data_IF_113999994503
#
_entry.id   IF_113999994503
#
_cell.length_a   1.000
_cell.length_b   1.000
_cell.length_c   1.000
_cell.angle_alpha   90.00
_cell.angle_beta   90.00
_cell.angle_gamma   90.00
#
_symmetry.space_group_name_H-M   'P 1'
#
loop_
_entity.id
_entity.type
_entity.pdbx_description
1 polymer ?
#
# COMPACT_ATOMS: atom_id res chain seq x y z
N UNK A 1 -73.19 13.24 33.85
CA UNK A 1 -72.31 12.98 32.88
C UNK A 1 -71.19 13.74 33.46
N UNK A 2 -69.72 12.75 33.86
CA UNK A 2 -68.65 12.72 33.95
C UNK A 2 -67.79 11.95 33.42
N UNK A 3 -67.21 12.49 32.37
CA UNK A 3 -66.17 11.96 31.40
C UNK A 3 -64.95 12.59 31.90
N UNK A 4 -64.27 11.59 32.44
CA UNK A 4 -62.39 11.78 33.01
C UNK A 4 -61.81 10.97 31.99
N UNK A 5 -60.85 12.00 31.19
CA UNK A 5 -59.88 11.65 30.57
C UNK A 5 -58.92 11.06 30.86
N UNK A 6 -58.62 9.23 30.56
CA UNK A 6 -57.10 8.82 30.92
C UNK A 6 -56.46 9.62 29.63
N UNK A 7 -55.22 10.23 30.25
CA UNK A 7 -54.17 10.48 29.54
C UNK A 7 -53.21 9.24 29.15
N UNK A 8 -52.66 8.94 28.27
CA UNK A 8 -51.80 7.64 28.22
C UNK A 8 -50.45 8.75 27.97
N UNK A 9 -49.47 8.42 28.74
CA UNK A 9 -48.45 8.77 27.93
C UNK A 9 -47.42 7.88 27.68
N UNK A 10 -47.47 7.48 26.29
CA UNK A 10 -46.29 7.09 25.26
C UNK A 10 -45.15 7.81 25.47
N UNK A 11 -44.09 7.18 26.61
CA UNK A 11 -43.07 7.49 26.10
C UNK A 11 -41.78 7.10 25.00
N UNK A 12 -41.65 7.75 23.99
CA UNK A 12 -40.92 7.19 22.70
C UNK A 12 -39.22 7.31 23.35
N UNK A 13 -38.84 6.02 23.42
CA UNK A 13 -37.32 6.01 23.82
C UNK A 13 -36.86 6.27 22.67
N UNK A 14 -36.54 7.35 22.37
CA UNK A 14 -34.76 7.55 21.26
C UNK A 14 -34.14 6.81 21.30
N UNK A 15 -33.34 5.79 20.67
CA UNK A 15 -32.15 4.54 21.15
C UNK A 15 -31.10 5.80 19.94
N UNK A 16 -30.45 6.56 20.13
CA UNK A 16 -29.47 7.26 19.64
C UNK A 16 -28.51 6.11 19.64
N UNK A 17 -28.25 5.41 18.24
CA UNK A 17 -27.19 4.61 18.10
C UNK A 17 -26.22 5.54 17.73
N UNK A 18 -25.70 5.64 18.88
CA UNK A 18 -23.96 6.57 18.16
C UNK A 18 -23.38 5.37 17.53
N UNK A 19 -23.18 5.25 16.32
CA UNK A 19 -22.35 4.49 15.75
C UNK A 19 -20.64 4.62 16.01
N UNK A 20 -20.09 4.22 17.03
CA UNK A 20 -18.53 4.73 16.76
C UNK A 20 -17.85 4.48 15.68
N UNK A 21 -17.88 5.51 15.06
CA UNK A 21 -17.33 5.34 13.80
C UNK A 21 -15.32 4.43 14.20
N UNK A 22 -15.93 3.07 13.55
CA UNK A 22 -14.09 2.66 13.56
C UNK A 22 -13.20 2.85 13.40
N UNK A 23 -11.78 2.93 14.38
CA UNK A 23 -10.87 3.78 14.13
C UNK A 23 -10.13 3.05 12.69
N UNK A 24 -9.85 4.70 11.82
CA UNK A 24 -9.03 4.07 10.47
C UNK A 24 -8.22 3.39 10.41
N UNK A 25 -7.78 2.92 9.59
CA UNK A 25 -6.10 2.25 9.86
C UNK A 25 -5.06 2.80 8.80
N UNK A 26 -3.70 2.87 9.60
CA UNK A 26 -2.74 3.10 9.30
C UNK A 26 -1.95 1.60 8.73
N UNK A 27 -1.95 1.52 7.82
CA UNK A 27 -1.07 0.28 7.08
C UNK A 27 0.46 0.85 7.10
N UNK A 28 1.69 0.01 7.26
CA UNK A 28 2.79 0.17 7.23
C UNK A 28 3.25 -0.42 6.70
N UNK A 29 4.46 -0.70 5.48
CA UNK A 29 5.25 -1.75 5.09
C UNK A 29 6.09 -1.07 5.28
N UNK A 30 7.23 -2.79 6.06
CA UNK A 30 8.53 -2.58 6.60
C UNK A 30 9.34 -3.65 5.06
N UNK A 31 9.97 -3.09 4.63
CA UNK A 31 11.12 -4.24 3.36
C UNK A 31 12.05 -4.78 4.05
N UNK A 32 12.29 -5.78 3.99
CA UNK A 32 13.31 -6.71 4.44
C UNK A 32 14.69 -5.98 4.14
N UNK A 33 14.76 -5.38 3.05
CA UNK A 33 16.27 -5.30 2.31
C UNK A 33 16.09 -3.72 3.08
N UNK A 34 15.53 -2.95 3.66
CA UNK A 34 15.37 -1.61 4.34
C UNK A 34 17.17 -1.67 5.06
N UNK A 35 17.23 -2.58 5.66
CA UNK A 35 18.41 -2.86 6.32
C UNK A 35 19.58 -2.34 5.90
N UNK A 36 19.91 -2.60 4.39
CA UNK A 36 20.97 -2.82 3.72
C UNK A 36 20.98 -1.29 3.29
N UNK A 37 20.69 -0.82 3.33
CA UNK A 37 20.58 0.95 2.65
C UNK A 37 21.69 1.70 3.76
N UNK A 38 22.35 1.98 2.74
CA UNK A 38 23.73 2.92 3.35
C UNK A 38 23.27 4.60 3.84
N UNK A 39 24.32 4.63 4.77
CA UNK A 39 23.98 5.55 5.85
C UNK A 39 22.67 6.26 5.67
N UNK A 40 22.07 7.54 6.34
CA UNK A 40 20.83 7.87 6.79
C UNK A 40 19.51 6.53 5.92
N UNK A 41 20.15 6.36 4.97
CA UNK A 41 19.01 5.75 4.18
C UNK A 41 18.38 3.82 4.96
N UNK A 42 19.81 4.06 6.13
CA UNK A 42 19.26 2.27 6.79
C UNK A 42 18.13 2.56 7.43
N UNK A 43 17.49 1.90 6.88
CA UNK A 43 16.00 1.38 7.97
C UNK A 43 16.20 0.02 8.99
N UNK A 44 15.86 0.20 9.99
CA UNK A 44 15.30 -0.98 10.83
C UNK A 44 14.67 -0.84 11.88
N UNK A 45 14.42 -1.93 12.79
CA UNK A 45 12.68 -1.94 13.88
C UNK A 45 12.94 -0.96 14.66
N UNK A 46 14.34 -0.46 14.92
CA UNK A 46 14.49 0.01 15.89
C UNK A 46 14.54 2.08 15.20
N UNK A 47 14.17 2.33 14.09
CA UNK A 47 13.71 3.22 13.57
C UNK A 47 12.22 3.46 13.30
N UNK A 48 11.30 2.65 13.92
CA UNK A 48 9.68 2.58 13.38
C UNK A 48 9.17 3.08 14.43
N UNK A 49 8.19 3.95 14.57
CA UNK A 49 7.67 4.70 16.06
C UNK A 49 6.02 3.74 15.68
N UNK A 50 5.97 3.21 16.74
CA UNK A 50 4.38 1.98 16.93
C UNK A 50 3.26 3.04 16.70
N UNK A 51 3.53 4.05 17.26
CA UNK A 51 2.28 4.69 17.60
C UNK A 51 1.53 5.79 16.46
N UNK A 52 2.34 5.55 15.23
CA UNK A 52 2.09 6.08 13.65
C UNK A 52 1.42 5.11 13.06
N UNK A 53 1.20 3.80 13.09
CA UNK A 53 0.57 2.87 12.59
C UNK A 53 -0.27 2.41 13.38
N UNK A 54 -1.08 1.36 12.72
CA UNK A 54 -2.46 0.54 13.30
C UNK A 54 -1.67 -0.82 13.28
N UNK A 55 -0.88 -1.41 11.76
CA UNK A 55 -0.98 -2.38 11.57
C UNK A 55 0.69 -2.00 10.75
N UNK A 56 1.48 -3.00 11.29
CA UNK A 56 3.08 -3.29 10.18
C UNK A 56 3.05 -4.39 9.69
N UNK A 57 3.52 -3.98 7.93
CA UNK A 57 3.42 -5.40 7.58
C UNK A 57 5.35 -5.90 7.50
N UNK A 58 5.61 -6.76 7.53
CA UNK A 58 6.82 -7.47 7.16
C UNK A 58 6.47 -7.60 5.88
N UNK A 59 7.12 -7.13 5.03
CA UNK A 59 7.71 -7.49 3.37
C UNK A 59 8.66 -8.06 3.39
N UNK A 60 9.43 -8.99 2.63
CA UNK A 60 8.65 -10.46 2.39
C UNK A 60 9.16 -11.62 2.22
N UNK A 61 7.54 -12.51 2.58
CA UNK A 61 8.32 -13.89 2.27
C UNK A 61 8.19 -14.01 0.88
N UNK A 62 8.45 -15.14 0.24
CA UNK A 62 8.14 -15.62 -1.11
C UNK A 62 7.47 -16.55 -1.17
N UNK A 63 7.20 -17.18 -2.47
CA UNK A 63 6.06 -18.82 -3.21
C UNK A 63 7.10 -19.85 -3.65
N UNK A 64 7.64 -21.29 -3.25
CA UNK A 64 7.93 -21.97 -4.02
C UNK A 64 7.01 -22.74 -4.93
N UNK A 65 7.29 -23.03 -6.20
CA UNK A 65 6.13 -23.51 -7.13
C UNK A 65 5.38 -25.02 -6.76
N UNK A 66 6.04 -25.48 -5.26
CA UNK A 66 4.98 -26.48 -4.72
C UNK A 66 4.49 -26.25 -3.70
N UNK A 67 4.09 -24.95 -3.58
CA UNK A 67 3.44 -24.26 -1.97
C UNK A 67 4.37 -24.12 -0.88
N UNK A 68 5.33 -24.04 -0.94
CA UNK A 68 5.97 -23.96 0.37
C UNK A 68 6.20 -22.60 0.20
N UNK A 69 6.61 -22.41 1.79
CA UNK A 69 7.40 -20.52 2.23
C UNK A 69 8.92 -20.50 1.67
N UNK A 70 9.27 -19.37 0.88
CA UNK A 70 10.52 -18.81 0.74
C UNK A 70 10.72 -18.11 1.57
N UNK A 71 11.57 -17.72 2.05
CA UNK A 71 12.53 -16.64 2.95
C UNK A 71 13.26 -16.16 1.95
N UNK A 72 12.80 -14.97 1.42
CA UNK A 72 13.64 -14.20 0.52
C UNK A 72 15.15 -13.54 1.20
N UNK A 73 15.02 -13.21 2.27
CA UNK A 73 16.05 -12.55 3.14
C UNK A 73 16.29 -13.45 4.38
N UNK A 74 17.20 -14.12 4.19
CA UNK A 74 17.60 -15.24 5.67
C UNK A 74 18.37 -14.32 6.68
N UNK A 75 19.07 -13.23 6.26
CA UNK A 75 19.53 -12.25 6.99
C UNK A 75 18.82 -11.47 7.85
N UNK A 76 17.60 -10.75 7.32
CA UNK A 76 16.50 -10.32 8.26
C UNK A 76 15.39 -10.73 9.15
N UNK A 77 15.57 -12.26 8.49
CA UNK A 77 14.66 -13.23 9.17
C UNK A 77 15.61 -13.82 10.35
N UNK A 78 14.29 -14.53 11.29
CA UNK A 78 14.79 -15.51 12.88
C UNK A 78 16.11 -16.37 12.41
N UNK A 79 16.03 -16.50 11.02
CA UNK A 79 16.71 -17.94 10.85
C UNK A 79 18.42 -17.77 11.01
N UNK A 80 18.81 -16.86 10.62
CA UNK A 80 20.15 -16.58 10.22
C UNK A 80 20.73 -15.39 11.05
N UNK A 81 20.02 -14.32 11.47
CA UNK A 81 20.50 -13.31 11.33
C UNK A 81 19.58 -12.06 12.38
N UNK A 82 19.33 -10.86 11.84
CA UNK A 82 18.37 -9.83 12.39
C UNK A 82 17.44 -10.24 13.76
N UNK A 83 17.00 -11.08 13.34
CA UNK A 83 15.33 -11.17 13.96
C UNK A 83 14.25 -10.66 13.79
N UNK A 84 14.92 -9.81 12.60
CA UNK A 84 12.98 -9.35 12.04
C UNK A 84 12.07 -9.31 12.35
N UNK A 85 11.70 -10.78 12.33
CA UNK A 85 9.75 -11.30 12.05
C UNK A 85 9.62 -11.38 14.37
N UNK A 86 10.77 -11.66 14.75
CA UNK A 86 10.42 -11.65 17.04
C UNK A 86 10.51 -10.30 16.85
N UNK A 87 11.29 -9.39 16.61
CA UNK A 87 11.44 -7.87 16.58
C UNK A 87 10.49 -7.32 16.83
N UNK A 88 10.07 -7.60 15.10
CA UNK A 88 8.81 -6.56 15.06
C UNK A 88 7.57 -7.13 15.61
N UNK A 89 7.29 -8.52 15.45
CA UNK A 89 6.14 -9.12 16.34
C UNK A 89 6.21 -8.94 17.81
N UNK A 90 7.46 -8.58 18.68
CA UNK A 90 7.53 -8.04 20.01
C UNK A 90 7.41 -6.44 20.03
N UNK A 91 7.39 -6.09 19.09
CA UNK A 91 6.69 -4.08 19.21
C UNK A 91 5.12 -4.25 20.08
N UNK A 92 4.46 -5.06 20.18
CA UNK A 92 3.11 -5.72 20.67
C UNK A 92 2.88 -5.37 22.00
N UNK A 93 3.98 -5.94 22.53
CA UNK A 93 4.42 -6.05 23.84
C UNK A 93 4.35 -4.50 24.57
N UNK A 94 4.56 -3.57 23.75
CA UNK A 94 4.86 -2.15 24.46
C UNK A 94 3.67 -1.87 23.84
N UNK A 95 3.14 -2.09 22.37
CA UNK A 95 1.74 -1.28 22.05
C UNK A 95 1.35 -2.73 21.18
N UNK A 96 -0.14 -2.52 22.69
CA UNK A 96 -1.09 -3.99 22.33
C UNK A 96 -1.94 -3.68 21.44
N UNK A 97 -2.09 -2.71 21.21
CA UNK A 97 -3.50 -2.47 20.45
C UNK A 97 -2.34 -2.83 18.23
N UNK A 98 -1.66 -2.56 18.58
CA UNK A 98 -0.76 -2.78 17.08
C UNK A 98 -0.83 -3.84 16.47
N UNK A 99 -1.09 -4.22 15.42
CA UNK A 99 -1.37 -5.28 14.81
C UNK A 99 -0.08 -5.90 14.03
N UNK A 100 0.80 -6.77 13.62
CA UNK A 100 1.92 -7.29 12.59
C UNK A 100 1.79 -8.29 11.94
N UNK A 101 1.54 -7.92 10.43
CA UNK A 101 1.07 -8.88 10.05
C UNK A 101 2.23 -9.51 8.79
N UNK A 102 2.58 -10.55 8.21
CA UNK A 102 3.62 -10.81 7.47
C UNK A 102 2.90 -11.22 5.31
N UNK A 103 3.59 -10.46 4.80
CA UNK A 103 2.96 -10.25 3.77
C UNK A 103 4.34 -11.13 2.69
N UNK A 104 2.97 -11.94 1.75
CA UNK A 104 4.11 -12.60 0.82
C UNK A 104 3.47 -12.18 -0.60
N UNK A 105 5.00 -12.06 -0.91
CA UNK A 105 4.77 -11.78 -2.70
C UNK A 105 5.58 -10.42 -3.30
N UNK A 106 5.05 -9.05 -3.15
CA UNK A 106 5.34 -8.53 -4.34
C UNK A 106 6.22 -8.21 -5.70
N UNK A 107 6.43 -7.19 -6.25
CA UNK A 107 6.78 -7.09 -7.76
C UNK A 107 7.84 -8.02 -7.82
N UNK A 108 9.01 -8.39 -7.63
CA UNK A 108 10.18 -9.06 -7.73
C UNK A 108 9.71 -10.46 -7.70
N UNK A 109 9.14 -11.12 -7.02
CA UNK A 109 8.22 -12.31 -6.68
C UNK A 109 7.77 -13.22 -8.21
N UNK A 110 7.89 -12.40 -9.32
CA UNK A 110 6.77 -12.78 -10.12
C UNK A 110 5.06 -12.98 -10.20
N UNK A 111 4.19 -13.72 -10.90
CA UNK A 111 3.49 -13.81 -10.82
C UNK A 111 3.13 -15.48 -11.00
N UNK A 112 3.94 -15.88 -11.44
CA UNK A 112 4.06 -17.10 -12.14
C UNK A 112 3.77 -18.52 -11.14
N UNK A 113 4.76 -18.14 -9.69
CA UNK A 113 4.87 -19.59 -9.22
C UNK A 113 3.31 -19.58 -8.29
N UNK A 114 2.49 -18.13 -8.35
CA UNK A 114 1.21 -17.33 -7.49
C UNK A 114 -0.03 -18.17 -8.22
N UNK A 115 0.30 -18.02 -9.94
CA UNK A 115 -0.87 -18.48 -10.50
C UNK A 115 -0.86 -20.28 -10.47
N UNK A 116 0.46 -20.80 -10.34
CA UNK A 116 0.54 -22.28 -10.58
C UNK A 116 0.52 -23.01 -9.14
N UNK A 117 0.31 -22.12 -7.96
CA UNK A 117 -0.19 -23.14 -7.31
C UNK A 117 -1.78 -22.60 -6.44
N UNK A 118 -2.26 -21.34 -7.38
CA UNK A 118 -3.65 -21.05 -6.99
C UNK A 118 -4.48 -21.71 -8.03
N UNK A 119 -4.23 -22.32 -8.89
CA UNK A 119 -4.72 -23.30 -9.88
C UNK A 119 -4.65 -24.78 -9.53
N UNK A 120 -4.19 -25.17 -8.73
CA UNK A 120 -4.36 -26.25 -8.03
C UNK A 120 -3.96 -26.49 -6.52
N UNK A 121 -5.90 -27.12 -5.96
CA UNK A 121 -6.16 -27.13 -4.54
C UNK A 121 -5.52 -28.22 -3.56
N UNK A 122 -4.16 -29.07 -4.62
CA UNK A 122 -3.55 -29.57 -3.50
C UNK A 122 -2.27 -28.19 -2.86
N UNK A 123 -1.55 -27.72 -4.13
CA UNK A 123 -0.67 -26.97 -4.19
C UNK A 123 -1.53 -25.56 -2.62
N UNK A 124 -2.23 -25.26 -2.80
CA UNK A 124 -3.05 -24.20 -2.25
C UNK A 124 -3.44 -24.41 -0.63
N UNK A 125 -3.14 -25.89 -0.96
CA UNK A 125 -3.34 -26.48 1.11
C UNK A 125 -2.21 -26.81 1.56
N UNK A 126 -1.31 -27.19 1.13
CA UNK A 126 0.34 -26.59 0.50
C UNK A 126 0.51 -25.59 1.65
N UNK A 127 0.98 -24.04 0.74
CA UNK A 127 0.63 -23.01 1.29
C UNK A 127 0.23 -22.53 2.11
N UNK A 128 -1.33 -22.90 2.15
CA UNK A 128 -2.10 -22.39 3.70
C UNK A 128 -1.28 -22.92 5.07
N UNK A 129 -1.44 -24.26 4.84
CA UNK A 129 -0.62 -24.59 5.98
C UNK A 129 0.51 -24.22 6.97
N UNK A 130 1.52 -24.39 5.47
CA UNK A 130 2.98 -23.47 5.77
C UNK A 130 2.38 -22.18 6.42
N UNK A 131 1.88 -21.07 5.70
CA UNK A 131 1.85 -19.80 6.45
C UNK A 131 0.58 -19.78 7.93
N UNK A 132 0.14 -20.75 7.92
CA UNK A 132 -0.77 -20.62 9.44
C UNK A 132 0.56 -21.11 10.25
N UNK A 133 1.15 -22.24 10.07
CA UNK A 133 2.52 -22.38 10.88
C UNK A 133 3.60 -21.62 11.04
N UNK A 134 3.77 -20.94 10.12
CA UNK A 134 4.53 -19.12 9.84
C UNK A 134 4.17 -18.54 10.88
N UNK A 135 3.12 -18.60 11.12
CA UNK A 135 2.19 -17.19 11.62
C UNK A 135 2.17 -17.88 13.02
N UNK A 136 1.61 -18.82 13.21
CA UNK A 136 2.04 -19.43 15.08
C UNK A 136 3.14 -19.56 15.54
N UNK A 137 4.31 -19.53 14.76
CA UNK A 137 5.71 -19.93 14.54
C UNK A 137 6.19 -18.61 14.95
N UNK A 138 6.08 -17.47 14.18
CA UNK A 138 6.48 -16.28 14.77
C UNK A 138 5.92 -15.13 15.53
N UNK A 139 4.36 -15.32 15.53
CA UNK A 139 3.53 -14.34 16.08
C UNK A 139 3.10 -13.47 16.06
N UNK A 140 2.90 -13.82 14.62
CA UNK A 140 2.23 -12.96 13.47
C UNK A 140 0.89 -12.60 13.87
N UNK A 141 -0.37 -11.76 13.51
CA UNK A 141 -1.61 -11.47 13.69
C UNK A 141 -2.03 -11.47 12.63
N UNK A 142 -1.38 -12.07 11.11
CA UNK A 142 -2.12 -12.28 10.19
C UNK A 142 -1.52 -12.08 8.83
N UNK A 143 -1.56 -12.33 7.93
CA UNK A 143 -1.48 -12.33 6.41
C UNK A 143 -1.80 -11.85 5.50
N UNK A 144 -0.89 -11.27 4.46
CA UNK A 144 -1.33 -10.50 3.72
C UNK A 144 -0.77 -10.47 2.34
N UNK A 145 -1.23 -11.21 1.27
CA UNK A 145 -1.24 -12.15 -0.17
C UNK A 145 -1.04 -10.50 -1.44
N UNK A 146 0.19 -10.36 -1.41
CA UNK A 146 0.64 -9.14 -2.46
C UNK A 146 1.01 -9.99 -3.57
N UNK A 147 0.15 -10.85 -4.51
CA UNK A 147 0.47 -11.14 -5.56
C UNK A 147 0.18 -10.29 -6.52
N UNK A 148 1.43 -10.12 -7.78
CA UNK A 148 1.43 -8.71 -8.44
C UNK A 148 1.55 -9.44 -9.61
N UNK A 149 0.62 -9.78 -10.91
CA UNK A 149 -1.23 -9.79 -10.33
C UNK A 149 -1.90 -10.94 -10.78
N UNK A 150 -2.68 -11.61 -10.64
CA UNK A 150 -3.67 -13.06 -11.06
C UNK A 150 -4.26 -12.09 -12.33
N UNK A 151 -3.69 -12.99 -13.29
CA UNK A 151 -3.52 -13.08 -14.76
C UNK A 151 -2.55 -12.23 -16.05
N UNK A 152 -1.70 -11.83 -15.29
CA UNK A 152 -0.85 -10.83 -15.71
C UNK A 152 1.15 -11.48 -15.44
N UNK A 153 1.65 -11.01 -15.78
CA UNK A 153 3.32 -11.10 -15.58
C UNK A 153 3.49 -12.99 -15.32
N UNK A 154 2.96 -13.55 -16.87
CA UNK A 154 2.83 -15.03 -17.03
C UNK A 154 1.83 -15.44 -15.59
N UNK A 155 0.95 -14.90 -15.57
CA UNK A 155 -0.51 -15.90 -14.86
C UNK A 155 -1.28 -16.02 -15.92
N UNK A 156 -2.61 -16.80 -15.53
CA UNK A 156 -3.63 -17.36 -16.50
C UNK A 156 -4.59 -16.34 -16.45
N UNK A 157 -5.39 -16.77 -17.55
CA UNK A 157 -6.86 -16.18 -17.36
C UNK A 157 -7.71 -16.67 -16.22
N UNK A 158 -7.71 -17.69 -16.36
CA UNK A 158 -8.07 -18.43 -15.38
C UNK A 158 -7.93 -18.05 -13.50
N UNK A 159 -6.97 -17.16 -12.97
CA UNK A 159 -6.52 -16.74 -12.19
C UNK A 159 -7.05 -15.65 -10.91
N UNK A 160 -8.17 -14.77 -11.86
CA UNK A 160 -9.22 -14.17 -11.17
C UNK A 160 -9.89 -15.54 -10.13
N UNK A 161 -10.70 -15.94 -10.54
CA UNK A 161 -11.04 -17.47 -10.02
C UNK A 161 -10.76 -18.27 -8.78
N UNK A 162 -9.26 -18.79 -9.53
CA UNK A 162 -8.42 -19.53 -8.57
C UNK A 162 -8.14 -18.31 -7.46
N UNK A 163 -7.25 -17.19 -7.62
CA UNK A 163 -7.38 -15.99 -6.62
C UNK A 163 -8.60 -16.03 -5.51
N UNK A 164 -10.14 -16.29 -6.15
CA UNK A 164 -10.98 -16.20 -4.85
C UNK A 164 -10.81 -17.75 -4.34
N UNK A 165 -10.96 -18.87 -4.93
CA UNK A 165 -10.48 -19.60 -4.16
C UNK A 165 -9.39 -19.84 -3.36
N UNK A 166 -8.08 -19.19 -3.71
CA UNK A 166 -7.20 -19.13 -2.19
C UNK A 166 -7.85 -18.36 -1.49
N UNK A 167 -8.21 -17.25 -1.40
CA UNK A 167 -8.68 -15.95 -0.42
C UNK A 167 -9.60 -17.24 0.10
N UNK A 168 -10.50 -17.71 -0.15
CA UNK A 168 -11.67 -18.33 0.45
C UNK A 168 -11.08 -19.69 1.66
N UNK A 169 -10.26 -20.26 0.86
CA UNK A 169 -9.41 -21.35 2.16
C UNK A 169 -8.64 -20.91 2.87
N UNK A 170 -7.95 -19.57 2.67
CA UNK A 170 -7.04 -18.53 3.56
C UNK A 170 -8.22 -18.32 4.61
N UNK A 171 -9.04 -17.51 4.02
CA UNK A 171 -10.20 -17.36 5.27
C UNK A 171 -10.56 -18.36 6.05
N UNK A 172 -10.69 -19.59 5.58
CA UNK A 172 -11.69 -20.57 6.39
C UNK A 172 -10.41 -21.14 7.60
N UNK A 173 -9.47 -21.19 7.11
CA UNK A 173 -8.01 -21.15 7.57
C UNK A 173 -7.72 -20.49 9.21
N UNK A 174 -7.63 -18.92 8.41
CA UNK A 174 -7.23 -18.49 9.37
C UNK A 174 -9.05 -17.61 10.63
N UNK A 175 -9.70 -17.60 10.03
CA UNK A 175 -11.00 -16.77 11.09
C UNK A 175 -10.82 -17.67 12.40
N UNK A 176 -10.61 -19.21 12.48
CA UNK A 176 -11.28 -19.48 13.09
C UNK A 176 -10.21 -19.84 14.46
N UNK A 177 -8.89 -18.64 14.22
CA UNK A 177 -7.54 -18.65 14.54
C UNK A 177 -7.26 -17.14 14.97
N UNK A 178 -8.51 -16.57 15.16
CA UNK A 178 -8.94 -14.48 15.11
C UNK A 178 -7.36 -13.78 14.23
N UNK A 179 -7.12 -14.53 13.28
CA UNK A 179 -6.27 -14.08 12.34
C UNK A 179 -6.53 -13.11 11.09
N UNK A 180 -5.85 -12.09 10.93
CA UNK A 180 -6.23 -11.12 9.93
C UNK A 180 -5.92 -12.12 8.17
N UNK A 181 -7.19 -11.41 7.89
CA UNK A 181 -6.21 -11.66 5.59
C UNK A 181 -6.55 -10.42 5.44
N UNK A 182 -5.56 -10.51 4.33
CA UNK A 182 -5.08 -8.99 3.61
C UNK A 182 -4.80 -8.90 2.24
N UNK A 183 -5.24 -8.40 1.47
CA UNK A 183 -3.80 -8.72 0.61
C UNK A 183 -3.64 -6.84 -0.40
N UNK A 184 -2.56 -6.89 -0.94
CA UNK A 184 -1.85 -5.60 -1.93
C UNK A 184 -2.65 -6.24 -2.87
N UNK A 185 -3.75 -4.84 -3.72
CA UNK A 185 -4.23 -5.15 -4.77
C UNK A 185 -4.33 -4.05 -5.78
N UNK A 186 -3.79 -4.15 -6.97
CA UNK A 186 -3.62 -2.72 -8.24
C UNK A 186 -4.68 -1.43 -8.06
N UNK A 187 -4.40 -0.44 -8.34
CA UNK A 187 -5.09 0.49 -8.25
C UNK A 187 -5.50 0.76 -9.86
N UNK A 188 -4.70 0.05 -10.88
CA UNK A 188 -4.98 0.56 -12.17
C UNK A 188 -6.71 0.31 -12.42
N UNK A 189 -7.28 0.71 -13.44
CA UNK A 189 -8.30 0.37 -13.76
C UNK A 189 -7.76 -1.11 -14.73
N UNK A 190 -7.39 -0.82 -15.82
CA UNK A 190 -7.40 -2.21 -16.47
C UNK A 190 -6.77 -3.69 -16.01
N UNK A 191 -5.36 -3.65 -15.33
CA UNK A 191 -5.34 -4.74 -14.53
C UNK A 191 -6.07 -4.82 -13.74
N UNK A 192 -6.96 -4.22 -12.95
CA UNK A 192 -7.85 -4.78 -11.55
C UNK A 192 -9.30 -5.39 -12.82
N UNK A 193 -9.04 -5.06 -13.77
CA UNK A 193 -10.81 -5.91 -14.49
C UNK A 193 -10.23 -7.07 -15.01
N UNK A 194 -8.85 -7.55 -15.37
CA UNK A 194 -8.36 -8.69 -15.43
C UNK A 194 -8.12 -9.60 -14.20
N UNK A 195 -7.71 -8.80 -13.26
CA UNK A 195 -7.20 -9.41 -11.90
C UNK A 195 -7.99 -10.32 -11.31
N UNK A 196 -9.53 -9.48 -11.00
CA UNK A 196 -10.16 -9.39 -9.68
C UNK A 196 -11.54 -9.47 -10.12
N UNK A 197 -12.17 -10.68 -9.08
CA UNK A 197 -13.93 -10.66 -8.92
C UNK A 197 -13.98 -9.60 -8.08
N UNK A 198 -13.85 -8.67 -7.95
CA UNK A 198 -13.81 -7.24 -6.79
C UNK A 198 -14.87 -7.38 -5.74
N UNK A 199 -16.03 -7.84 -6.09
CA UNK A 199 -17.20 -8.19 -4.26
C UNK A 199 -16.87 -9.42 -3.94
N UNK A 200 -16.37 -10.33 -4.87
CA UNK A 200 -16.04 -11.39 -4.08
C UNK A 200 -14.38 -11.40 -3.15
N UNK A 201 -13.75 -11.07 -3.53
CA UNK A 201 -12.05 -10.77 -3.22
C UNK A 201 -12.43 -9.52 -1.80
N UNK A 202 -13.39 -8.48 -1.45
CA UNK A 202 -13.43 -8.05 -0.64
C UNK A 202 -14.57 -8.34 -0.22
N UNK A 203 -15.40 -9.60 0.41
CA UNK A 203 -16.12 -10.37 0.90
C UNK A 203 -14.92 -10.80 2.05
N UNK A 204 -14.38 -11.40 1.14
CA UNK A 204 -13.40 -12.12 1.81
C UNK A 204 -11.78 -11.70 2.62
N UNK A 205 -12.00 -10.83 2.38
CA UNK A 205 -10.72 -9.74 3.07
C UNK A 205 -11.24 -8.75 3.99
N UNK A 206 -10.19 -9.10 5.25
CA UNK A 206 -10.89 -7.87 6.53
C UNK A 206 -10.56 -6.48 6.04
N UNK A 207 -9.69 -6.45 5.09
CA UNK A 207 -9.35 -5.00 4.47
C UNK A 207 -8.30 -5.78 3.43
N UNK A 208 -8.27 -4.25 2.56
CA UNK A 208 -7.11 -4.37 1.25
C UNK A 208 -6.53 -2.94 1.00
N UNK A 209 -5.28 -3.14 0.68
CA UNK A 209 -4.33 -1.93 0.10
C UNK A 209 -4.07 -1.54 -0.99
N UNK A 210 -4.81 -0.66 -1.77
CA UNK A 210 -4.98 0.04 -3.16
C UNK A 210 -3.90 0.60 -3.18
N UNK A 211 -2.69 -0.39 -4.07
CA UNK A 211 -2.01 0.22 -4.90
C UNK A 211 -2.05 1.38 -5.84
N UNK A 212 -2.40 2.53 -5.48
CA UNK A 212 -2.77 3.90 -6.53
C UNK A 212 -1.70 4.57 -6.93
N UNK A 213 -0.38 4.02 -6.85
CA UNK A 213 0.76 4.47 -7.16
C UNK A 213 1.09 3.75 -8.49
N UNK A 214 2.64 4.27 -8.97
CA UNK A 214 3.30 3.56 -10.05
C UNK A 214 2.47 3.62 -11.55
N UNK A 215 1.46 4.68 -11.57
CA UNK A 215 0.81 5.12 -12.84
C UNK A 215 1.90 4.91 -13.96
N UNK A 216 2.40 5.80 -13.92
CA UNK A 216 3.57 6.71 -14.42
C UNK A 216 5.20 6.05 -13.71
N UNK A 217 6.27 5.82 -14.98
CA UNK A 217 7.79 5.56 -14.30
C UNK A 217 8.56 5.35 -15.59
N UNK A 218 9.28 5.16 -15.44
CA UNK A 218 10.70 5.32 -16.32
C UNK A 218 10.58 3.73 -17.60
N UNK A 219 9.41 3.13 -17.32
CA UNK A 219 8.93 2.09 -17.96
C UNK A 219 8.57 2.44 -19.28
N UNK A 220 7.83 3.59 -19.50
CA UNK A 220 7.42 4.81 -20.45
C UNK A 220 8.33 5.73 -20.87
N UNK A 221 7.98 6.20 -22.52
CA UNK A 221 9.04 6.80 -23.06
C UNK A 221 8.99 8.16 -22.69
N UNK A 222 8.14 8.71 -21.99
CA UNK A 222 7.80 10.09 -21.26
C UNK A 222 7.79 10.31 -19.81
N UNK A 223 7.87 11.15 -19.09
CA UNK A 223 7.68 11.82 -17.79
C UNK A 223 5.85 12.19 -17.32
N UNK A 224 5.85 11.15 -16.20
CA UNK A 224 4.19 11.03 -15.75
C UNK A 224 4.29 10.86 -14.13
N UNK A 225 3.91 11.61 -13.43
CA UNK A 225 3.63 11.53 -11.95
C UNK A 225 3.18 10.08 -11.83
N UNK A 226 3.96 9.66 -11.04
CA UNK A 226 3.81 8.34 -9.93
C UNK A 226 2.23 7.85 -9.01
N UNK A 227 1.56 8.94 -8.51
CA UNK A 227 0.59 8.73 -7.97
C UNK A 227 -0.02 10.05 -8.02
N UNK A 228 -0.87 10.49 -9.34
CA UNK A 228 -1.87 11.65 -9.71
C UNK A 228 -3.09 11.42 -8.85
N UNK A 229 -3.63 12.67 -8.10
CA UNK A 229 -4.85 12.57 -7.47
C UNK A 229 -6.06 12.66 -8.42
N UNK A 230 -5.99 13.65 -9.49
CA UNK A 230 -6.97 13.71 -10.46
C UNK A 230 -5.88 13.12 -12.05
N UNK A 231 -7.33 13.50 -12.98
CA UNK A 231 -6.29 13.37 -14.56
C UNK A 231 -5.64 15.10 -14.83
N UNK A 232 -4.91 14.44 -15.91
CA UNK A 232 -4.73 15.91 -16.68
C UNK A 232 -5.59 15.97 -17.94
N UNK A 233 -5.56 17.02 -18.09
CA UNK A 233 -6.20 17.67 -19.81
C UNK A 233 -5.44 17.16 -20.71
N UNK A 234 -4.24 16.40 -20.71
CA UNK A 234 -3.38 16.05 -21.45
C UNK A 234 -3.13 14.56 -21.18
N UNK A 235 -4.25 14.32 -20.61
CA UNK A 235 -4.15 12.78 -20.56
C UNK A 235 -5.02 12.36 -21.75
N UNK A 236 -4.07 11.45 -22.45
CA UNK A 236 -5.33 10.37 -23.63
C UNK A 236 -5.90 9.94 -23.10
N UNK A 237 -7.15 8.67 -23.59
CA UNK A 237 -7.75 8.05 -23.08
C UNK A 237 -7.29 6.51 -22.62
N UNK A 238 -5.93 6.41 -22.38
CA UNK A 238 -5.81 5.41 -21.64
C UNK A 238 -4.74 5.52 -20.97
N UNK A 239 -4.42 6.98 -20.59
CA UNK A 239 -4.14 7.62 -19.22
C UNK A 239 -5.16 8.06 -18.34
N UNK A 240 -6.29 8.52 -18.91
CA UNK A 240 -7.16 9.06 -18.12
C UNK A 240 -7.78 8.51 -16.91
N UNK A 241 -7.35 7.34 -16.91
CA UNK A 241 -7.67 6.67 -15.78
C UNK A 241 -6.60 5.68 -14.38
N UNK A 242 -5.35 6.73 -14.93
CA UNK A 242 -3.94 6.41 -14.35
C UNK A 242 -3.86 6.96 -13.22
N UNK A 243 -4.84 7.64 -12.46
CA UNK A 243 -5.09 8.13 -11.00
C UNK A 243 -5.79 7.54 -10.03
N UNK A 244 -5.57 8.38 -8.80
CA UNK A 244 -5.64 7.86 -7.63
C UNK A 244 -7.57 7.98 -7.50
N UNK A 245 -8.38 8.64 -8.17
CA UNK A 245 -10.09 8.98 -7.82
C UNK A 245 -10.13 7.57 -8.54
N UNK A 246 -9.75 7.85 -9.94
CA UNK A 246 -10.38 6.61 -10.77
C UNK A 246 -10.28 5.24 -10.00
N UNK A 247 -9.02 4.85 -10.14
CA UNK A 247 -8.50 3.65 -9.15
C UNK A 247 -9.34 3.13 -8.14
N UNK A 248 -9.64 3.68 -7.27
CA UNK A 248 -10.59 3.87 -5.62
C UNK A 248 -11.98 4.09 -6.34
N UNK A 249 -12.20 4.79 -7.68
CA UNK A 249 -13.50 4.69 -7.77
C UNK A 249 -14.07 3.59 -8.40
N UNK A 250 -13.20 3.00 -9.14
CA UNK A 250 -14.11 1.58 -9.97
C UNK A 250 -13.63 0.57 -9.10
N UNK A 251 -13.00 0.14 -8.14
CA UNK A 251 -12.94 -0.73 -6.74
C UNK A 251 -14.83 -0.86 -6.53
N UNK A 252 -15.35 0.52 -6.10
CA UNK A 252 -16.40 0.77 -5.24
C UNK A 252 -17.18 0.91 -6.52
N UNK A 253 -17.60 1.07 -7.59
CA UNK A 253 -18.39 0.74 -8.47
C UNK A 253 -18.36 -0.74 -8.99
N UNK A 254 -17.32 -1.92 -8.90
CA UNK A 254 -17.22 -3.20 -9.14
C UNK A 254 -17.31 -3.88 -7.58
N UNK A 255 -17.94 -3.10 -6.58
CA UNK A 255 -18.74 -3.57 -5.44
C UNK A 255 -17.72 -3.88 -4.20
N UNK A 256 -16.33 -3.19 -3.99
CA UNK A 256 -15.71 -3.34 -2.75
C UNK A 256 -16.59 -2.38 -1.96
N UNK A 257 -16.47 -2.82 -0.54
CA UNK A 257 -17.11 -2.29 0.53
C UNK A 257 -15.66 -1.06 0.97
N UNK A 258 -16.33 0.27 0.34
CA UNK A 258 -14.74 1.61 0.74
C UNK A 258 -14.53 1.34 2.29
N UNK A 259 -15.08 0.53 3.62
CA UNK A 259 -14.94 0.40 4.94
C UNK A 259 -13.59 -0.63 5.05
N UNK A 260 -13.06 -1.37 3.73
CA UNK A 260 -12.29 -2.27 3.87
C UNK A 260 -11.26 -1.60 3.26
N UNK A 261 -11.32 -1.05 2.26
CA UNK A 261 -10.63 -0.23 1.46
C UNK A 261 -9.43 0.53 1.92
N UNK A 262 -8.15 0.40 2.08
CA UNK A 262 -7.07 1.68 2.35
C UNK A 262 -6.38 2.34 1.05
N UNK A 263 -6.66 3.50 0.66
CA UNK A 263 -5.29 4.15 -0.11
C UNK A 263 -3.94 4.38 0.25
N UNK A 264 -3.29 3.58 -0.90
CA UNK A 264 -2.27 3.17 -1.18
C UNK A 264 -1.24 5.13 -1.06
N UNK A 265 -0.17 5.35 -0.24
CA UNK A 265 0.45 6.20 -0.79
C UNK A 265 1.84 5.60 -0.54
N UNK A 266 2.73 6.22 -1.68
CA UNK A 266 4.07 5.80 -2.21
C UNK A 266 4.89 7.37 -1.28
N UNK A 267 5.59 6.89 -0.60
CA UNK A 267 7.05 7.92 -0.03
C UNK A 267 8.05 7.70 -0.55
N UNK A 268 8.08 7.79 -1.78
CA UNK A 268 8.64 8.01 -2.41
C UNK A 268 8.16 8.43 -4.72
N UNK A 269 9.45 8.86 -4.67
CA UNK A 269 8.70 9.24 -6.30
C UNK A 269 9.55 8.34 -7.68
N UNK A 270 8.92 8.72 -8.72
CA UNK A 270 9.44 8.08 -9.91
C UNK A 270 9.94 9.34 -10.71
N UNK A 271 11.43 8.65 -10.82
CA UNK A 271 12.27 10.01 -11.64
C UNK A 271 12.80 9.48 -13.25
N UNK A 272 13.16 10.51 -13.66
CA UNK A 272 13.45 10.80 -15.47
C UNK A 272 14.82 11.10 -15.52
N UNK A 273 15.49 11.08 -16.93
CA UNK A 273 16.33 12.19 -17.60
C UNK A 273 15.33 12.58 -18.42
N UNK A 274 15.07 13.18 -19.07
CA UNK A 274 14.60 14.74 -20.03
C UNK A 274 15.79 14.32 -21.30
N UNK A 275 15.38 14.08 -22.48
CA UNK A 275 15.74 13.85 -23.74
C UNK A 275 16.16 15.56 -24.13
N UNK A 276 15.00 16.38 -23.55
CA UNK A 276 15.72 17.80 -23.63
C UNK A 276 15.63 18.74 -22.10
N UNK A 277 16.53 19.06 -21.53
CA UNK A 277 16.16 19.75 -20.44
C UNK A 277 15.45 20.88 -20.35
N UNK A 278 15.17 21.67 -21.63
CA UNK A 278 13.84 22.71 -21.68
C UNK A 278 12.70 22.46 -21.27
N UNK A 279 12.05 20.91 -21.57
CA UNK A 279 11.19 20.60 -21.88
C UNK A 279 10.98 19.50 -20.75
N UNK A 280 10.22 20.47 -19.34
CA UNK A 280 9.95 19.78 -18.44
C UNK A 280 8.39 19.25 -17.67
N UNK A 281 7.23 19.68 -19.00
CA UNK A 281 6.29 19.65 -18.79
C UNK A 281 5.53 17.94 -18.83
N UNK A 282 4.74 17.92 -18.53
CA UNK A 282 3.75 16.28 -18.32
C UNK A 282 4.03 15.74 -19.87
N UNK A 283 4.22 14.59 -20.05
CA UNK A 283 4.61 13.80 -21.69
C UNK A 283 6.10 14.04 -22.12
N UNK A 284 7.00 15.07 -21.58
CA UNK A 284 8.02 15.81 -22.09
C UNK A 284 8.74 14.60 -22.41
N UNK A 285 9.69 13.71 -23.71
CA UNK A 285 9.86 12.59 -23.57
C UNK A 285 11.38 12.22 -22.76
N UNK A 286 11.99 11.13 -22.50
CA UNK A 286 12.49 10.70 -21.30
C UNK A 286 14.06 9.77 -22.36
N UNK A 287 15.00 10.05 -21.54
CA UNK A 287 15.95 9.15 -22.23
C UNK A 287 16.01 7.76 -21.15
N UNK A 288 15.64 7.57 -19.90
CA UNK A 288 15.48 6.85 -19.09
C UNK A 288 15.37 6.82 -17.90
N UNK A 289 15.63 6.20 -16.97
CA UNK A 289 15.15 6.98 -15.72
C UNK A 289 16.27 7.97 -15.03
N UNK A 290 15.49 8.55 -14.28
CA UNK A 290 16.74 9.35 -13.30
C UNK A 290 17.58 8.75 -12.26
N UNK A 291 19.15 9.88 -12.60
CA UNK A 291 19.85 8.89 -11.76
C UNK A 291 19.65 8.11 -10.30
N UNK A 292 20.24 7.17 -9.89
CA UNK A 292 19.89 6.70 -8.70
C UNK A 292 20.42 7.05 -7.56
N UNK A 293 19.55 7.18 -6.64
CA UNK A 293 19.96 8.49 -4.96
C UNK A 293 21.10 7.40 -4.80
N UNK A 294 21.57 8.18 -3.40
CA UNK A 294 22.41 7.46 -2.63
C UNK A 294 22.37 6.19 -1.79
N UNK A 295 20.96 6.34 -1.57
CA UNK A 295 20.09 5.44 -0.16
C UNK A 295 19.24 4.39 -0.65
N UNK A 296 18.27 4.70 -1.57
CA UNK A 296 17.63 3.66 -2.57
C UNK A 296 18.38 2.86 -3.56
N UNK A 297 19.47 3.79 -4.36
CA UNK A 297 20.77 3.28 -5.79
C UNK A 297 19.42 2.16 -6.25
N UNK A 298 18.35 2.86 -6.69
CA UNK A 298 18.12 2.16 -8.06
C UNK A 298 17.84 3.57 -9.08
N UNK A 299 17.85 3.47 -10.35
CA UNK A 299 17.40 4.06 -11.88
C UNK A 299 16.25 4.44 -11.71
N UNK A 300 15.56 5.32 -11.68
CA UNK A 300 14.14 6.34 -11.54
C UNK A 300 13.47 5.86 -10.11
N UNK A 301 14.14 5.68 -9.60
CA UNK A 301 13.21 6.19 -8.49
C UNK A 301 14.54 6.62 -6.73
N UNK A 302 13.61 7.93 -6.41
CA UNK A 302 14.17 8.59 -5.00
C UNK A 302 13.17 8.05 -4.00
N UNK A 303 13.87 8.15 -2.83
CA UNK A 303 13.08 8.18 -1.97
C UNK A 303 12.53 9.33 -1.26
N UNK A 304 11.24 10.05 -0.76
CA UNK A 304 11.08 11.35 -0.54
C UNK A 304 12.40 12.08 0.94
N UNK A 305 12.84 10.55 1.67
CA UNK A 305 14.52 11.56 2.64
C UNK A 305 15.32 11.85 1.52
N UNK A 306 15.55 11.04 0.37
CA UNK A 306 16.54 11.51 -0.64
C UNK A 306 16.23 12.56 -1.37
N UNK A 307 14.56 13.13 -1.95
CA UNK A 307 14.23 14.14 -2.58
C UNK A 307 14.21 14.99 -1.51
N UNK A 308 14.14 15.31 -0.26
CA UNK A 308 14.11 16.49 1.02
C UNK A 308 15.31 16.28 1.03
N UNK A 309 16.37 15.62 1.64
CA UNK A 309 17.48 16.03 2.01
C UNK A 309 18.26 16.39 0.69
N UNK A 310 18.52 15.42 -0.76
CA UNK A 310 19.66 15.97 -1.80
C UNK A 310 18.88 16.60 -2.83
N UNK A 311 17.77 17.37 -2.90
CA UNK A 311 17.14 17.87 -3.94
C UNK A 311 16.11 18.92 -3.24
N UNK A 312 16.44 19.60 -2.57
CA UNK A 312 15.44 20.48 -1.80
C UNK A 312 15.51 21.94 -2.52
N UNK A 313 17.00 22.03 -3.31
CA UNK A 313 17.45 23.56 -4.12
C UNK A 313 17.06 23.34 -5.18
N UNK A 314 16.36 22.11 -6.07
CA UNK A 314 15.65 21.65 -7.48
C UNK A 314 14.17 22.62 -7.16
N UNK A 315 14.00 22.65 -9.04
CA UNK A 315 12.95 23.88 -8.62
C UNK A 315 11.69 22.78 -8.51
N UNK A 316 10.86 23.31 -7.73
CA UNK A 316 9.39 22.96 -6.73
C UNK A 316 8.63 23.06 -7.87
N UNK A 317 7.67 22.51 -8.61
CA UNK A 317 6.55 22.50 -9.24
C UNK A 317 4.99 21.77 -8.66
N UNK A 318 4.01 22.77 -8.47
CA UNK A 318 2.80 21.95 -8.33
C UNK A 318 1.93 21.77 -9.59
N UNK A 319 1.70 20.48 -9.49
CA UNK A 319 0.92 20.33 -11.04
C UNK A 319 -0.69 20.08 -10.15
N UNK A 320 -1.20 21.78 -10.72
CA UNK A 320 -3.03 22.03 -10.24
C UNK A 320 -3.40 20.77 -10.84
N UNK A 321 -3.83 20.08 -11.78
CA UNK A 321 -4.81 19.53 -12.13
C UNK A 321 -4.92 18.06 -11.45
N UNK A 322 -3.47 17.67 -11.29
CA UNK A 322 -2.98 16.43 -10.79
C UNK A 322 -2.85 16.32 -9.55
N UNK A 323 -2.87 17.45 -8.84
CA UNK A 323 -2.60 17.71 -7.44
C UNK A 323 -1.66 17.07 -6.58
N UNK A 324 -0.64 16.92 -7.20
CA UNK A 324 1.00 16.18 -6.76
C UNK A 324 2.11 17.23 -7.17
N UNK A 325 3.48 17.44 -6.56
CA UNK A 325 4.44 18.04 -6.97
C UNK A 325 5.51 16.83 -7.94
N UNK A 326 6.12 17.95 -8.62
CA UNK A 326 7.06 17.69 -9.19
C UNK A 326 8.78 18.31 -8.67
N UNK A 327 9.77 17.72 -8.75
CA UNK A 327 11.23 18.52 -8.81
C UNK A 327 12.20 18.69 -9.96
N UNK A 328 12.15 19.58 -10.51
CA UNK A 328 13.25 19.91 -11.98
C UNK A 328 14.69 20.76 -11.50
N UNK A 329 16.40 19.49 -11.88
CA UNK A 329 17.06 20.43 -11.87
C UNK A 329 18.05 19.60 -13.83
N UNK A 330 18.62 20.91 -14.18
CA UNK A 330 18.75 20.38 -15.68
C UNK A 330 18.24 19.15 -16.00
N UNK A 331 18.69 18.18 -16.47
CA UNK A 331 17.56 16.72 -17.11
C UNK A 331 17.13 15.88 -15.94
N UNK A 332 17.31 16.02 -15.07
CA UNK A 332 16.38 15.30 -13.99
C UNK A 332 15.34 15.70 -13.58
N UNK A 333 14.20 15.17 -13.60
CA UNK A 333 12.82 15.45 -13.28
C UNK A 333 12.54 13.98 -12.37
N UNK A 334 11.59 14.42 -11.09
CA UNK A 334 11.06 13.75 -9.81
C UNK A 334 9.97 14.03 -9.64
N UNK A 335 8.99 13.11 -9.99
CA UNK A 335 7.25 13.25 -10.08
C UNK A 335 7.18 12.57 -8.47
N UNK A 336 6.24 12.97 -7.13
CA UNK A 336 6.26 12.22 -5.93
C UNK A 336 5.04 13.41 -5.03
N UNK A 337 5.04 12.55 -3.65
CA UNK A 337 4.36 13.18 -2.83
C UNK A 337 4.86 13.23 -2.25
N UNK A 338 4.58 15.18 -1.60
CA UNK A 338 4.24 15.76 -0.36
C UNK A 338 4.10 15.65 0.68
N UNK A 339 4.06 16.40 2.08
CA UNK A 339 2.72 17.17 2.75
C UNK A 339 1.30 17.05 1.82
N UNK A 340 1.62 18.26 1.64
CA UNK A 340 -0.11 18.43 0.57
C UNK A 340 -0.59 17.44 0.02
N UNK A 341 0.14 17.02 -0.97
CA UNK A 341 -0.70 15.67 -2.16
C UNK A 341 -0.95 14.75 -1.17
N UNK A 342 -0.41 14.59 -0.29
CA UNK A 342 -0.90 13.54 1.07
C UNK A 342 -2.17 13.84 1.47
N UNK A 343 -1.74 15.35 2.35
CA UNK A 343 -3.38 15.41 2.95
C UNK A 343 -4.65 15.77 1.74
N UNK A 344 -4.67 15.79 0.48
CA UNK A 344 -5.71 15.35 -0.41
C UNK A 344 -5.84 14.33 -0.47
N UNK A 345 -4.94 13.49 -0.58
CA UNK A 345 -5.51 12.49 -0.77
C UNK A 345 -5.93 11.69 0.53
N UNK A 346 -5.26 11.75 1.40
CA UNK A 346 -6.12 11.64 3.04
C UNK A 346 -7.46 12.27 3.21
N UNK A 347 -7.74 13.08 3.17
CA UNK A 347 -9.27 13.84 2.33
C UNK A 347 -10.12 13.67 1.83
N UNK A 348 -9.74 12.76 0.39
CA UNK A 348 -10.26 12.05 -0.50
C UNK A 348 -10.71 10.35 0.05
N UNK A 349 -9.19 9.98 0.62
CA UNK A 349 -9.85 8.71 1.35
C UNK A 349 -10.74 8.67 2.09
N UNK A 350 -11.07 10.09 2.90
CA UNK A 350 -12.53 10.22 4.35
C UNK A 350 -13.75 10.70 3.58
N UNK A 351 -13.21 11.30 2.46
CA UNK A 351 -14.86 11.42 1.79
C UNK A 351 -15.60 10.31 1.27
N UNK A 352 -14.80 9.79 0.44
CA UNK A 352 -14.59 8.51 0.22
C UNK A 352 -15.49 7.17 1.51
N UNK A 353 -15.32 7.98 2.76
CA UNK A 353 -15.34 6.93 3.92
C UNK A 353 -14.75 5.15 3.71
N UNK A 354 -13.27 5.44 3.18
CA UNK A 354 -12.25 4.27 3.09
C UNK A 354 -11.93 4.09 4.53
N UNK A 355 -11.87 2.41 4.53
CA UNK A 355 -11.23 1.66 6.27
C UNK A 355 -9.78 2.70 6.00
N UNK A 356 -8.99 3.36 5.70
CA UNK A 356 -8.14 4.10 5.85
C UNK A 356 -6.85 4.07 4.90
N UNK A 357 -5.57 4.08 5.09
CA UNK A 357 -4.28 4.56 4.35
C UNK A 357 -3.54 3.39 4.31
N UNK A 358 -2.99 2.95 3.43
CA UNK A 358 -1.59 2.63 3.50
C UNK A 358 -0.17 3.16 3.20
N UNK A 359 0.95 2.45 3.80
CA UNK A 359 2.50 3.53 3.09
C UNK A 359 3.24 2.42 2.47
N UNK A 360 3.50 3.00 1.67
CA UNK A 360 4.93 1.98 0.95
C UNK A 360 5.78 3.07 0.71
N UNK A 361 6.89 3.43 1.63
CA UNK A 361 6.85 2.33 2.53
C UNK A 361 7.66 3.17 3.50
N UNK A 362 7.62 2.94 4.52
CA UNK A 362 8.47 3.34 6.26
C UNK A 362 9.66 4.15 5.95
N UNK A 363 10.81 3.09 5.30
CA UNK A 363 12.35 3.33 5.08
C UNK A 363 12.08 5.01 4.21
N UNK A 364 10.96 5.00 3.29
CA UNK A 364 11.56 6.55 2.45
C UNK A 364 10.94 7.33 2.51
N UNK A 365 10.32 7.47 3.93
CA UNK A 365 9.59 8.21 4.85
C UNK A 365 10.92 9.51 5.45
N UNK A 366 11.09 10.63 5.84
CA UNK A 366 12.36 11.35 6.49
C UNK A 366 12.01 10.84 8.12
N UNK A 367 12.18 9.44 8.45
CA UNK A 367 12.40 8.84 9.61
C UNK A 367 13.50 8.85 10.62
N UNK A 368 14.41 10.11 10.24
CA UNK A 368 15.31 10.49 10.79
C UNK A 368 15.03 12.27 11.02
N UNK A 369 14.30 12.88 10.18
CA UNK A 369 13.93 13.76 10.65
C UNK A 369 14.84 15.32 10.03
N UNK A 370 15.51 14.61 8.86
CA UNK A 370 16.82 15.53 8.61
C UNK A 370 16.41 16.64 7.73
N UNK A 371 15.27 16.56 6.73
CA UNK A 371 14.81 17.81 6.04
C UNK A 371 14.17 18.72 7.06
N UNK A 372 14.07 18.95 8.11
CA UNK A 372 13.75 20.27 8.85
C UNK A 372 12.34 20.05 9.36
N UNK A 373 11.60 19.24 8.41
CA UNK A 373 10.06 18.57 9.26
C UNK A 373 9.70 18.09 10.79
N UNK A 374 10.85 17.90 11.12
CA UNK A 374 10.55 16.84 12.37
C UNK A 374 10.54 15.03 11.89
N UNK A 375 10.66 14.17 12.55
CA UNK A 375 10.25 12.53 12.10
C UNK A 375 9.09 12.31 11.66
N UNK A 376 9.57 11.70 10.20
CA UNK A 376 7.92 11.01 9.48
C UNK A 376 7.29 11.85 9.08
N UNK A 377 7.44 12.99 8.55
CA UNK A 377 6.63 14.13 7.83
C UNK A 377 5.41 13.45 7.60
N UNK A 378 5.57 12.94 6.44
CA UNK A 378 4.72 12.31 5.35
C UNK A 378 3.67 11.41 6.56
N UNK A 379 4.08 10.37 7.00
CA UNK A 379 3.28 9.68 8.01
C UNK A 379 2.52 10.60 9.14
N UNK A 380 3.40 11.53 9.54
CA UNK A 380 2.54 12.10 10.60
C UNK A 380 1.36 13.19 10.20
N UNK A 381 1.92 13.58 8.62
CA UNK A 381 -0.19 13.89 7.73
C UNK A 381 -0.36 13.32 7.80
N UNK A 382 -0.52 12.09 7.10
CA UNK A 382 -1.60 10.95 7.08
C UNK A 382 -2.71 10.64 8.45
N UNK A 383 -1.41 11.01 9.24
CA UNK A 383 -2.20 10.14 10.89
C UNK A 383 -2.98 11.60 11.54
N UNK A 384 -2.36 13.09 10.89
CA UNK A 384 -3.23 14.27 11.55
C UNK A 384 -4.59 14.43 10.60
N UNK A 385 -4.55 14.13 9.18
CA UNK A 385 -5.35 14.32 7.97
C UNK A 385 -7.01 13.08 8.49
N UNK A 386 -6.22 11.89 8.51
CA UNK A 386 -7.31 10.80 8.79
C UNK A 386 -7.94 10.82 10.50
N UNK A 387 -8.39 11.58 11.34
CA UNK A 387 -8.77 11.92 12.21
C UNK A 387 -10.04 12.60 12.42
#
# INVERSE_FOLDING_TARGET
MKVSTVLLLVATSVVLLSASASAKNVICYFASWTVYRPGNGKFDVENIDPTLCTHIMFGFIGLYPDGTINIIDPWESDDDGLKGFTRLTSLKQSYPSLKVMVSMGGWNEGSKNYSDVAADPAKRKIMINEVVSFMEQHNFDGFDLDWEYPGLRNGSDDDPQNYVELLTELRAALSPKGYLLSAAVTGGVANMDIAYEVSEVSDLLDFMSVMVYDFHGAFEPFVGHTSPLDASSLDDAANATLNVKAGIQHWIDKGADPAKMNLGIGTYGRSFTLADPSNAELYAPITGGGTAGPYTRQDGVLGYNEICELHSDWTYIWDDEQQVPHRVSGDQWVGYDDEKSIALKVEYANEKNLGGVMVWALDTDDFLGICGGGKYPLLNTIKKTLN
#
